data_IF_879989286951
#
_entry.id   IF_879989286951
#
_cell.length_a   1.000
_cell.length_b   1.000
_cell.length_c   1.000
_cell.angle_alpha   90.00
_cell.angle_beta   90.00
_cell.angle_gamma   90.00
#
_symmetry.space_group_name_H-M   'P 1'
#
loop_
_entity.id
_entity.type
_entity.pdbx_description
1 polymer ?
#
# COMPACT_ATOMS: atom_id res chain seq x y z
N UNK A 1 -1.62 -41.70 -8.40
CA UNK A 1 -1.80 -40.53 -8.58
C UNK A 1 -3.50 -40.05 -9.21
N UNK A 2 -3.70 -38.80 -8.28
CA UNK A 2 -4.82 -38.43 -8.53
C UNK A 2 -5.04 -36.67 -7.53
N UNK A 3 -4.42 -36.20 -8.60
CA UNK A 3 -4.39 -34.63 -8.02
C UNK A 3 -5.94 -33.76 -8.22
N UNK A 4 -6.15 -33.81 -7.29
CA UNK A 4 -7.64 -33.32 -7.05
C UNK A 4 -7.99 -31.49 -7.92
N UNK A 5 -9.02 -31.30 -8.89
CA UNK A 5 -8.98 -30.47 -9.41
C UNK A 5 -10.02 -29.20 -8.51
N UNK A 6 -9.87 -29.52 -7.32
CA UNK A 6 -10.99 -28.42 -6.59
C UNK A 6 -10.61 -27.22 -6.60
N UNK A 7 -9.54 -26.46 -6.50
CA UNK A 7 -8.62 -24.97 -6.27
C UNK A 7 -9.24 -24.29 -6.91
N UNK A 8 -10.09 -24.55 -8.15
CA UNK A 8 -10.35 -23.60 -9.70
C UNK A 8 -11.48 -22.82 -9.03
N UNK A 9 -13.00 -23.59 -8.93
CA UNK A 9 -13.91 -23.05 -8.68
C UNK A 9 -14.36 -22.57 -7.54
N UNK A 10 -13.37 -22.22 -6.51
CA UNK A 10 -13.87 -21.96 -5.43
C UNK A 10 -13.49 -20.13 -5.12
N UNK A 11 -12.48 -20.36 -5.82
CA UNK A 11 -11.96 -19.39 -6.49
C UNK A 11 -12.85 -17.86 -6.81
N UNK A 12 -13.35 -18.44 -8.41
CA UNK A 12 -13.79 -17.81 -8.64
C UNK A 12 -15.20 -17.08 -8.49
N UNK A 13 -15.93 -18.13 -7.73
CA UNK A 13 -16.83 -17.64 -6.72
C UNK A 13 -16.71 -16.25 -5.99
N UNK A 14 -15.73 -16.65 -5.07
CA UNK A 14 -15.77 -15.87 -4.23
C UNK A 14 -15.35 -14.21 -4.71
N UNK A 15 -14.31 -14.38 -6.06
CA UNK A 15 -13.97 -13.29 -6.77
C UNK A 15 -15.24 -12.78 -7.52
N UNK A 16 -16.26 -13.53 -7.77
CA UNK A 16 -17.29 -12.54 -8.20
C UNK A 16 -18.01 -11.94 -7.36
N UNK A 17 -18.06 -12.62 -5.67
CA UNK A 17 -18.50 -11.95 -4.34
C UNK A 17 -18.16 -10.31 -3.64
N UNK A 18 -17.03 -10.72 -4.12
CA UNK A 18 -15.72 -10.15 -3.76
C UNK A 18 -16.53 -8.34 -4.73
N UNK A 19 -16.39 -8.90 -6.38
CA UNK A 19 -16.62 -8.13 -7.59
C UNK A 19 -17.91 -6.74 -7.08
N UNK A 20 -19.19 -7.64 -6.27
CA UNK A 20 -20.04 -6.93 -6.42
C UNK A 20 -20.34 -5.70 -5.22
N UNK A 21 -19.50 -6.54 -4.23
CA UNK A 21 -19.33 -5.90 -2.97
C UNK A 21 -19.20 -4.48 -3.33
N UNK A 22 -17.93 -4.72 -3.84
CA UNK A 22 -16.92 -3.47 -4.35
C UNK A 22 -16.98 -2.56 -4.91
N UNK A 23 -18.39 -2.88 -5.81
CA UNK A 23 -19.43 -2.31 -6.89
C UNK A 23 -20.12 -1.51 -5.92
N UNK A 24 -20.84 -1.94 -4.73
CA UNK A 24 -22.25 -1.19 -4.13
C UNK A 24 -21.04 -0.55 -3.46
N UNK A 25 -20.68 -0.39 -2.76
CA UNK A 25 -19.66 0.12 -1.92
C UNK A 25 -19.23 1.69 -2.89
N UNK A 26 -18.53 1.07 -3.87
CA UNK A 26 -18.30 2.23 -4.65
C UNK A 26 -19.53 2.97 -4.92
N UNK A 27 -20.89 2.46 -5.69
CA UNK A 27 -21.61 3.50 -5.81
C UNK A 27 -22.19 3.98 -4.81
N UNK A 28 -22.37 3.97 -3.73
CA UNK A 28 -22.90 4.24 -2.45
C UNK A 28 -21.79 6.01 -2.16
N UNK A 29 -20.55 5.53 -2.03
CA UNK A 29 -19.40 6.57 -2.31
C UNK A 29 -19.80 7.95 -2.83
N UNK A 30 -20.26 7.31 -4.51
CA UNK A 30 -20.34 8.36 -5.62
C UNK A 30 -21.21 9.41 -5.37
N UNK A 31 -22.47 8.37 -4.83
CA UNK A 31 -23.57 9.12 -4.44
C UNK A 31 -23.53 10.08 -3.30
N UNK A 32 -22.93 9.64 -2.28
CA UNK A 32 -22.54 10.91 -1.26
C UNK A 32 -21.44 11.98 -1.47
N UNK A 33 -20.51 11.90 -2.69
CA UNK A 33 -19.48 12.63 -3.01
C UNK A 33 -20.23 13.79 -3.82
N UNK A 34 -21.07 13.13 -4.80
CA UNK A 34 -22.08 14.03 -6.10
C UNK A 34 -23.60 14.06 -5.52
N UNK A 35 -24.55 14.91 -4.16
CA UNK A 35 -26.08 14.50 -4.35
C UNK A 35 -26.87 14.22 -5.51
N UNK A 36 -26.27 14.97 -6.51
CA UNK A 36 -26.87 15.04 -7.35
C UNK A 36 -27.36 13.30 -8.51
N UNK A 37 -26.51 12.48 -7.93
CA UNK A 37 -26.60 11.44 -8.75
C UNK A 37 -27.27 10.26 -7.30
N UNK A 38 -27.78 10.52 -6.70
CA UNK A 38 -28.33 9.59 -5.38
C UNK A 38 -29.78 8.65 -6.15
N UNK A 39 -29.33 7.74 -6.35
CA UNK A 39 -30.11 6.71 -7.06
C UNK A 39 -30.07 6.77 -8.79
N UNK A 40 -28.92 7.22 -9.01
CA UNK A 40 -28.68 7.27 -10.15
C UNK A 40 -27.10 7.02 -10.62
N UNK A 41 -26.86 6.52 -9.87
CA UNK A 41 -25.75 5.89 -10.24
C UNK A 41 -25.44 4.41 -10.54
N UNK A 42 -25.49 4.05 -11.85
CA UNK A 42 -25.91 3.08 -12.76
C UNK A 42 -24.55 1.96 -13.30
N UNK A 43 -24.88 1.28 -13.48
CA UNK A 43 -23.34 -0.32 -14.49
C UNK A 43 -23.97 0.57 -15.87
N UNK A 44 -23.01 -0.27 -16.46
CA UNK A 44 -23.00 0.28 -18.30
C UNK A 44 -24.82 -0.24 -18.76
N UNK A 45 -25.72 0.95 -19.20
CA UNK A 45 -26.81 0.53 -19.67
C UNK A 45 -26.85 -0.40 -21.09
N UNK A 46 -28.28 -1.08 -21.33
CA UNK A 46 -28.40 -2.18 -21.98
C UNK A 46 -28.54 -1.38 -23.73
N UNK A 47 -28.07 -2.05 -24.44
CA UNK A 47 -28.15 -1.56 -25.77
C UNK A 47 -29.85 -1.15 -25.77
N UNK A 48 -29.91 0.21 -26.35
CA UNK A 48 -31.29 0.96 -26.59
C UNK A 48 -31.81 2.01 -25.47
N UNK A 49 -30.99 1.16 -24.16
CA UNK A 49 -31.65 1.96 -22.85
C UNK A 49 -30.90 3.67 -23.38
N UNK A 50 -31.77 4.49 -23.05
CA UNK A 50 -31.16 6.19 -23.08
C UNK A 50 -30.69 6.70 -21.61
N UNK A 51 -29.85 7.32 -20.93
CA UNK A 51 -29.72 8.15 -19.77
C UNK A 51 -30.33 8.97 -19.55
N UNK A 52 -31.22 9.26 -18.33
CA UNK A 52 -31.27 10.17 -18.03
C UNK A 52 -30.42 10.94 -16.68
N UNK A 53 -29.68 12.38 -17.46
CA UNK A 53 -29.05 12.64 -16.56
C UNK A 53 -29.59 13.99 -15.28
N UNK A 54 -28.90 14.35 -14.19
CA UNK A 54 -27.35 14.28 -14.14
C UNK A 54 -27.25 12.60 -13.27
N UNK A 55 -25.92 11.91 -14.07
CA UNK A 55 -25.83 10.76 -13.81
C UNK A 55 -24.70 10.21 -13.41
N UNK A 56 -23.90 8.78 -13.16
CA UNK A 56 -22.87 8.22 -13.10
C UNK A 56 -22.77 7.18 -13.66
N UNK A 57 -21.96 6.81 -14.44
CA UNK A 57 -21.86 5.00 -15.06
C UNK A 57 -20.65 4.68 -14.66
N UNK A 58 -21.04 3.38 -14.15
CA UNK A 58 -19.40 2.69 -13.61
C UNK A 58 -19.70 1.67 -14.29
N UNK A 59 -17.79 1.35 -14.92
CA UNK A 59 -17.70 0.34 -15.69
C UNK A 59 -16.85 -0.54 -15.24
N UNK A 60 -16.44 -1.60 -15.57
CA UNK A 60 -15.94 -2.82 -14.44
C UNK A 60 -15.31 -3.12 -15.52
N UNK A 61 -13.79 -2.97 -15.48
CA UNK A 61 -12.24 -3.10 -17.01
C UNK A 61 -11.43 -4.74 -16.35
N UNK A 62 -10.73 -4.87 -17.37
CA UNK A 62 -9.98 -6.04 -16.50
C UNK A 62 -9.48 -5.89 -15.50
N UNK A 63 -9.03 -7.37 -14.94
CA UNK A 63 -9.03 -7.98 -14.02
C UNK A 63 -7.19 -7.86 -13.96
N UNK A 64 -6.13 -6.91 -13.45
CA UNK A 64 -4.56 -7.07 -13.98
C UNK A 64 -4.33 -7.51 -12.50
N UNK A 65 -3.85 -8.54 -12.44
CA UNK A 65 -2.61 -9.19 -11.50
C UNK A 65 -1.24 -8.35 -11.39
N UNK A 66 -1.04 -7.18 -10.56
CA UNK A 66 0.22 -6.57 -10.72
C UNK A 66 1.25 -7.02 -9.92
N UNK A 67 0.76 -7.57 -8.08
CA UNK A 67 2.23 -7.77 -7.63
C UNK A 67 1.50 -8.14 -6.26
N UNK A 68 2.53 -9.43 -5.85
CA UNK A 68 1.95 -10.28 -4.15
C UNK A 68 1.83 -9.26 -3.26
N UNK A 69 2.50 -8.12 -3.38
CA UNK A 69 2.73 -6.67 -1.97
C UNK A 69 1.13 -6.45 -2.32
N UNK A 70 0.58 -5.90 -2.95
CA UNK A 70 -0.33 -4.47 -2.95
C UNK A 70 -1.68 -5.62 -3.38
N UNK A 71 -1.75 -6.74 -3.62
CA UNK A 71 -3.31 -8.24 -3.80
C UNK A 71 -3.26 -7.36 -5.35
N UNK A 72 -4.46 -7.66 -5.54
CA UNK A 72 -5.07 -7.66 -7.30
C UNK A 72 -5.47 -6.32 -7.22
N UNK A 73 -5.22 -5.95 -8.96
CA UNK A 73 -5.84 -4.21 -9.25
C UNK A 73 -6.74 -4.97 -10.22
N UNK A 74 -8.09 -3.82 -9.86
CA UNK A 74 -9.17 -4.36 -11.29
C UNK A 74 -9.27 -2.22 -11.58
N UNK A 75 -9.20 -2.50 -13.03
CA UNK A 75 -9.71 -1.14 -13.17
C UNK A 75 -10.87 -0.73 -13.47
N UNK A 76 -11.39 0.13 -12.96
CA UNK A 76 -12.85 0.50 -13.41
C UNK A 76 -12.89 1.62 -14.09
N UNK A 77 -13.76 2.43 -14.55
CA UNK A 77 -14.01 3.99 -15.55
C UNK A 77 -15.34 4.16 -14.62
N UNK A 78 -15.15 5.08 -14.22
CA UNK A 78 -16.63 6.62 -13.61
C UNK A 78 -16.40 7.29 -14.88
N UNK A 79 -17.69 7.37 -15.23
CA UNK A 79 -18.14 8.79 -16.41
C UNK A 79 -19.32 9.60 -15.66
N UNK A 80 -19.25 10.38 -15.65
CA UNK A 80 -20.22 11.26 -15.11
C UNK A 80 -21.25 11.73 -16.63
N UNK A 81 -22.59 11.71 -16.03
CA UNK A 81 -23.62 12.69 -17.46
C UNK A 81 -24.11 13.69 -17.08
N UNK A 82 -23.81 15.12 -17.84
CA UNK A 82 -24.27 16.52 -17.11
C UNK A 82 -25.05 16.56 -18.35
N UNK A 83 -26.57 17.46 -17.72
CA UNK A 83 -26.61 17.99 -18.80
C UNK A 83 -26.38 19.33 -19.73
N UNK A 84 -26.17 19.65 -20.70
CA UNK A 84 -25.95 20.74 -21.38
C UNK A 84 -26.25 22.13 -20.59
N UNK A 85 -27.71 21.97 -20.22
CA UNK A 85 -28.21 23.31 -19.44
C UNK A 85 -28.04 23.29 -18.33
N UNK A 86 -27.33 22.28 -17.66
CA UNK A 86 -27.13 22.59 -16.36
C UNK A 86 -25.37 22.80 -16.33
N UNK A 87 -25.21 23.19 -17.08
CA UNK A 87 -23.51 23.50 -17.47
C UNK A 87 -22.43 22.61 -17.90
N UNK A 88 -22.84 21.38 -18.34
CA UNK A 88 -22.05 20.78 -19.25
C UNK A 88 -20.89 19.79 -18.96
N UNK A 89 -20.23 20.67 -19.72
CA UNK A 89 -18.60 20.40 -19.40
C UNK A 89 -18.50 20.97 -18.24
N UNK A 90 -18.52 22.10 -17.80
CA UNK A 90 -18.16 22.40 -16.45
C UNK A 90 -17.96 21.59 -15.17
N UNK A 91 -19.46 21.43 -15.54
CA UNK A 91 -20.14 20.48 -14.41
C UNK A 91 -19.48 19.06 -14.18
N UNK A 92 -18.91 18.57 -15.27
CA UNK A 92 -18.14 17.26 -15.66
C UNK A 92 -17.07 17.65 -15.04
N UNK A 93 -16.04 18.49 -15.44
CA UNK A 93 -14.91 19.03 -14.30
C UNK A 93 -14.83 19.00 -13.11
N UNK A 94 -16.24 19.66 -12.15
CA UNK A 94 -16.58 19.91 -10.87
C UNK A 94 -16.73 18.08 -10.63
N UNK A 95 -17.50 17.61 -10.66
CA UNK A 95 -17.28 16.28 -10.86
C UNK A 95 -16.33 15.39 -10.77
N UNK A 96 -15.56 15.87 -11.63
CA UNK A 96 -14.14 15.22 -11.81
C UNK A 96 -13.37 15.32 -10.69
N UNK A 97 -13.37 16.60 -10.54
CA UNK A 97 -12.07 17.18 -9.30
C UNK A 97 -13.04 16.04 -8.05
N UNK A 98 -14.34 16.44 -7.27
CA UNK A 98 -15.06 15.99 -6.58
C UNK A 98 -14.75 14.41 -6.22
N UNK A 99 -14.77 13.27 -7.71
CA UNK A 99 -14.30 12.13 -7.63
C UNK A 99 -12.62 12.10 -7.87
N UNK A 100 -11.81 12.76 -7.50
CA UNK A 100 -10.23 12.71 -8.15
C UNK A 100 -10.24 13.06 -6.38
N UNK A 101 -10.44 14.03 -5.52
CA UNK A 101 -10.36 14.44 -4.05
C UNK A 101 -11.24 13.46 -3.34
N UNK A 102 -12.19 12.84 -3.75
CA UNK A 102 -12.88 12.04 -2.67
C UNK A 102 -12.77 10.11 -2.87
N UNK A 103 -11.71 9.67 -4.00
CA UNK A 103 -11.55 8.90 -4.21
C UNK A 103 -9.94 8.63 -4.54
N UNK A 104 -9.30 9.03 -4.83
CA UNK A 104 -7.83 9.11 -5.18
C UNK A 104 -7.36 8.90 -3.65
N UNK A 105 -6.71 7.52 -3.41
CA UNK A 105 -5.68 7.56 -2.16
C UNK A 105 -6.72 6.87 -1.18
N UNK A 106 -8.22 7.07 -0.89
CA UNK A 106 -9.17 7.28 0.00
C UNK A 106 -9.41 5.72 0.10
N UNK A 107 -9.14 5.32 1.24
CA UNK A 107 -9.30 4.08 2.02
C UNK A 107 -11.00 3.99 1.78
N UNK A 108 -11.50 3.15 1.11
CA UNK A 108 -12.69 2.28 1.34
C UNK A 108 -13.12 1.09 2.29
N UNK A 109 -14.15 1.42 2.81
CA UNK A 109 -15.09 -0.20 3.94
C UNK A 109 -15.93 -0.22 3.37
N UNK A 110 -15.81 -1.76 2.92
CA UNK A 110 -17.50 -2.34 2.64
C UNK A 110 -18.27 -2.91 3.89
N UNK A 111 -19.12 -2.93 3.95
CA UNK A 111 -20.74 -3.35 4.88
C UNK A 111 -19.58 -5.05 5.95
N UNK A 112 -18.61 -5.50 5.18
CA UNK A 112 -18.14 -7.12 5.58
C UNK A 112 -16.88 -6.72 6.00
N UNK A 113 -16.83 -5.20 6.49
CA UNK A 113 -14.81 -5.23 7.02
C UNK A 113 -13.94 -4.95 6.28
N UNK A 114 -13.72 -5.45 5.08
CA UNK A 114 -13.10 -5.57 3.55
C UNK A 114 -12.52 -3.97 3.21
N UNK A 115 -11.57 -3.62 3.32
CA UNK A 115 -11.13 -2.24 2.88
C UNK A 115 -10.31 -2.90 1.53
N UNK A 116 -10.74 -1.46 0.80
CA UNK A 116 -10.00 -1.04 -0.29
C UNK A 116 -9.20 0.20 -1.16
N UNK A 117 -8.52 0.63 -1.78
CA UNK A 117 -7.77 2.09 -2.32
C UNK A 117 -8.44 2.05 -3.30
N UNK A 118 -9.10 3.48 -4.16
CA UNK A 118 -9.06 3.86 -5.33
C UNK A 118 -7.76 4.63 -5.76
N UNK A 119 -7.48 4.36 -6.78
CA UNK A 119 -6.03 5.80 -7.32
C UNK A 119 -6.45 5.81 -8.76
N UNK A 120 -6.66 7.07 -8.56
CA UNK A 120 -6.79 7.96 -10.09
C UNK A 120 -5.46 7.05 -11.03
N UNK A 121 -5.80 7.55 -12.44
CA UNK A 121 -5.22 6.84 -13.28
C UNK A 121 -5.22 7.81 -14.38
N UNK A 122 -6.08 8.47 -14.33
CA UNK A 122 -6.36 9.32 -15.55
C UNK A 122 -7.70 9.63 -16.07
N UNK A 123 -8.15 10.36 -16.77
CA UNK A 123 -8.92 10.00 -18.13
C UNK A 123 -8.57 9.11 -19.12
N UNK A 124 -9.94 8.58 -19.58
CA UNK A 124 -9.28 7.88 -21.00
C UNK A 124 -9.82 9.06 -22.44
N UNK A 125 -10.84 9.68 -21.91
CA UNK A 125 -11.17 10.65 -23.01
C UNK A 125 -11.30 11.66 -22.86
N UNK A 126 -11.45 12.52 -23.44
CA UNK A 126 -11.62 14.34 -23.45
C UNK A 126 -13.12 14.05 -23.43
N UNK A 127 -14.16 15.77 -22.95
CA UNK A 127 -14.94 16.13 -22.83
C UNK A 127 -16.11 15.67 -24.36
N UNK A 128 -17.34 14.98 -24.69
CA UNK A 128 -17.44 14.57 -25.24
C UNK A 128 -19.60 14.21 -24.99
N UNK A 129 -20.14 14.82 -25.82
CA UNK A 129 -21.36 14.54 -25.87
C UNK A 129 -21.54 12.77 -26.48
N UNK A 130 -22.53 12.43 -25.56
CA UNK A 130 -23.11 10.97 -25.52
C UNK A 130 -24.47 11.15 -26.92
N UNK A 131 -24.01 10.42 -27.86
CA UNK A 131 -25.21 10.35 -28.85
C UNK A 131 -26.47 10.04 -28.70
N UNK A 132 -26.42 9.49 -27.42
CA UNK A 132 -27.34 8.28 -27.45
C UNK A 132 -28.34 9.57 -26.56
N UNK A 133 -27.49 10.19 -25.59
CA UNK A 133 -28.50 10.49 -24.19
C UNK A 133 -28.50 11.93 -24.71
N UNK A 134 -27.75 12.52 -25.06
CA UNK A 134 -27.53 14.11 -25.55
C UNK A 134 -26.39 14.85 -24.50
N UNK A 135 -26.04 14.25 -23.28
CA UNK A 135 -25.45 14.33 -22.15
C UNK A 135 -23.65 14.87 -22.59
N UNK A 136 -23.04 15.73 -21.38
CA UNK A 136 -21.81 15.69 -21.68
C UNK A 136 -21.21 14.53 -20.35
N UNK A 137 -20.22 13.95 -21.27
CA UNK A 137 -19.52 13.21 -20.37
C UNK A 137 -18.27 13.05 -21.12
N UNK A 138 -17.14 12.28 -19.81
CA UNK A 138 -15.57 12.59 -19.64
C UNK A 138 -15.48 11.31 -18.87
N UNK A 139 -14.90 9.98 -19.35
CA UNK A 139 -14.54 8.90 -18.56
C UNK A 139 -13.11 9.15 -18.12
N UNK A 140 -13.43 8.75 -16.29
CA UNK A 140 -12.63 8.26 -15.51
C UNK A 140 -12.01 7.36 -15.24
N UNK A 141 -10.75 6.75 -15.23
CA UNK A 141 -10.00 5.70 -14.69
C UNK A 141 -9.47 5.28 -13.23
N UNK A 142 -10.18 4.71 -12.47
CA UNK A 142 -9.47 4.05 -11.36
C UNK A 142 -9.08 2.77 -11.11
N UNK A 143 -7.83 2.60 -10.54
CA UNK A 143 -7.42 1.34 -10.12
C UNK A 143 -7.92 0.80 -8.95
N UNK A 144 -8.71 0.16 -8.76
CA UNK A 144 -9.29 -0.55 -6.97
C UNK A 144 -8.08 -1.71 -6.97
N UNK A 145 -7.37 -1.12 -5.32
CA UNK A 145 -6.51 -2.17 -5.18
C UNK A 145 -7.33 -2.69 -3.89
N UNK A 146 -7.14 -4.15 -3.83
CA UNK A 146 -7.76 -5.26 -2.94
C UNK A 146 -6.55 -6.06 -2.10
N UNK A 147 -6.14 -5.54 -0.56
CA UNK A 147 -4.89 -6.58 -0.58
C UNK A 147 -6.19 -7.95 -0.33
N UNK A 148 -4.81 -9.31 -0.57
CA UNK A 148 -5.51 -10.72 -0.55
C UNK A 148 -5.13 -10.50 0.65
N UNK A 149 -6.10 -11.39 1.53
CA UNK A 149 -6.28 -12.12 2.24
C UNK A 149 -4.95 -13.08 3.08
N UNK A 150 -3.77 -12.90 3.26
CA UNK A 150 -2.59 -13.90 3.30
C UNK A 150 -3.05 -14.15 4.50
N UNK A 151 -3.13 -15.75 4.75
CA UNK A 151 -3.34 -16.81 5.57
C UNK A 151 -1.94 -16.77 5.78
N UNK A 152 -1.24 -16.32 6.47
CA UNK A 152 0.23 -16.23 7.17
C UNK A 152 -0.26 -17.84 8.23
N UNK A 153 -0.06 -18.94 7.37
CA UNK A 153 0.42 -19.84 7.75
C UNK A 153 1.83 -19.62 8.61
N UNK A 154 1.85 -19.65 10.15
CA UNK A 154 2.59 -19.10 11.08
C UNK A 154 3.78 -20.23 10.95
N UNK A 155 4.72 -20.10 10.21
CA UNK A 155 5.77 -21.24 10.62
C UNK A 155 7.44 -20.69 9.80
N UNK A 156 7.57 -19.31 9.76
CA UNK A 156 9.25 -18.62 9.47
C UNK A 156 9.28 -17.71 10.19
N UNK A 157 10.26 -17.30 10.86
CA UNK A 157 10.50 -16.87 12.06
C UNK A 157 10.87 -15.07 11.38
N UNK A 158 9.64 -14.26 12.00
CA UNK A 158 9.55 -13.01 12.00
C UNK A 158 11.63 -12.30 11.76
N UNK A 159 11.50 -11.54 10.93
CA UNK A 159 12.49 -11.00 10.37
C UNK A 159 13.11 -10.04 11.34
N UNK A 160 13.96 -10.11 12.06
CA UNK A 160 14.43 -9.31 13.63
C UNK A 160 14.24 -7.86 13.09
N UNK A 161 15.03 -7.24 12.06
CA UNK A 161 14.95 -5.86 11.22
C UNK A 161 13.58 -5.24 10.86
N UNK A 162 12.78 -6.03 10.41
CA UNK A 162 11.53 -6.15 10.64
C UNK A 162 10.71 -5.83 12.15
N UNK A 163 10.73 -6.96 12.42
CA UNK A 163 10.75 -6.18 14.21
C UNK A 163 10.41 -4.86 14.82
N UNK A 164 12.21 -4.95 14.49
CA UNK A 164 13.09 -3.99 15.06
C UNK A 164 12.46 -2.37 14.52
N UNK A 165 12.01 -2.29 13.17
CA UNK A 165 11.48 -0.84 12.44
C UNK A 165 10.31 -0.77 12.78
N UNK A 166 9.77 -1.89 12.74
CA UNK A 166 8.05 -1.57 13.30
C UNK A 166 8.06 -1.22 15.09
N UNK A 167 8.89 -1.41 15.98
CA UNK A 167 8.92 -1.31 17.06
C UNK A 167 9.13 0.05 16.91
N UNK A 168 10.20 0.20 16.26
CA UNK A 168 10.76 1.76 16.87
C UNK A 168 9.43 3.02 16.03
N UNK A 169 9.02 2.48 14.75
CA UNK A 169 8.10 3.08 14.51
C UNK A 169 6.46 3.70 15.38
N UNK A 170 6.42 2.42 15.99
CA UNK A 170 5.38 2.42 17.31
C UNK A 170 5.93 3.67 18.53
N UNK A 171 7.31 3.33 18.52
CA UNK A 171 7.39 4.59 19.60
C UNK A 171 7.41 5.95 19.32
N UNK A 172 7.48 6.24 17.36
CA UNK A 172 7.42 7.70 17.21
C UNK A 172 6.33 8.03 17.25
N UNK A 173 5.35 7.22 16.66
CA UNK A 173 3.84 7.63 16.36
C UNK A 173 2.64 7.33 17.27
N UNK A 174 3.34 6.26 18.36
CA UNK A 174 1.83 5.82 19.30
C UNK A 174 1.11 4.98 19.12
N UNK A 175 0.01 4.69 19.70
CA UNK A 175 -0.85 3.44 19.56
C UNK A 175 -2.18 3.45 18.65
N UNK A 176 -1.90 4.96 18.01
CA UNK A 176 -3.20 5.56 17.12
C UNK A 176 -3.00 4.89 15.42
N UNK A 177 -1.36 4.62 15.49
CA UNK A 177 -1.10 4.23 14.11
C UNK A 177 -0.79 2.63 14.18
N UNK A 178 -1.49 1.85 13.03
CA UNK A 178 -1.21 0.58 12.91
C UNK A 178 -0.19 0.04 11.75
N UNK A 179 0.71 -0.55 12.06
CA UNK A 179 2.24 -0.78 11.52
C UNK A 179 2.08 -2.30 11.08
N UNK A 180 2.46 -2.45 9.82
CA UNK A 180 2.57 -3.62 9.48
C UNK A 180 3.94 -3.76 8.76
N UNK A 181 4.07 -5.29 7.98
CA UNK A 181 5.11 -5.36 7.42
C UNK A 181 4.75 -6.10 6.03
N UNK A 182 5.46 -5.82 4.99
CA UNK A 182 5.63 -6.69 3.94
C UNK A 182 4.32 -6.18 2.95
N UNK A 183 3.43 -6.64 3.69
CA UNK A 183 2.19 -6.98 2.82
C UNK A 183 1.18 -6.03 3.39
N UNK A 184 0.07 -4.73 2.84
CA UNK A 184 -0.93 -4.54 3.15
C UNK A 184 -2.35 -5.95 3.93
N UNK A 185 -2.26 -5.81 5.10
CA UNK A 185 -3.93 -7.01 5.16
C UNK A 185 -4.71 -6.13 4.92
N UNK A 186 -6.32 -7.62 4.49
CA UNK A 186 -7.06 -7.01 4.20
C UNK A 186 -7.73 -6.32 5.55
N UNK A 187 -8.48 -5.58 5.48
CA UNK A 187 -9.04 -4.44 6.35
C UNK A 187 -8.32 -3.43 7.25
N UNK A 188 -7.01 -3.02 6.51
CA UNK A 188 -5.57 -2.77 7.20
C UNK A 188 -6.58 -1.28 7.53
N UNK A 189 -6.41 -0.64 8.92
CA UNK A 189 -6.93 0.32 9.27
C UNK A 189 -6.30 2.08 8.89
N UNK A 190 -7.68 3.13 8.90
CA UNK A 190 -6.77 4.59 8.62
C UNK A 190 -5.70 4.82 9.64
N UNK A 191 -5.05 5.50 9.44
CA UNK A 191 -3.69 6.46 9.92
C UNK A 191 -2.90 4.64 10.36
N UNK A 192 -1.59 4.21 9.32
CA UNK A 192 -1.06 3.16 9.06
C UNK A 192 0.32 3.29 7.97
N UNK A 193 1.00 2.82 8.74
CA UNK A 193 2.14 2.80 7.62
C UNK A 193 2.56 1.41 7.63
N UNK A 194 2.96 1.17 6.17
CA UNK A 194 3.51 -0.55 5.73
C UNK A 194 5.24 -0.12 5.51
N UNK A 195 6.07 -0.80 5.81
CA UNK A 195 7.33 -0.95 5.59
C UNK A 195 7.44 -2.18 5.01
N UNK A 196 8.58 -2.20 3.46
CA UNK A 196 8.37 -3.55 2.61
C UNK A 196 10.44 -3.48 2.31
N UNK A 197 10.49 -4.65 2.61
CA UNK A 197 11.72 -5.11 2.05
C UNK A 197 11.99 -5.18 0.73
N UNK A 198 12.47 -4.82 -0.12
CA UNK A 198 12.72 -4.25 -1.36
C UNK A 198 14.21 -4.69 -1.67
N UNK A 199 15.05 -5.10 -0.85
CA UNK A 199 16.07 -5.42 -1.29
C UNK A 199 17.02 -5.81 -0.18
N UNK A 200 17.96 -6.92 -0.74
CA UNK A 200 18.88 -7.52 0.75
C UNK A 200 20.31 -7.76 0.04
N UNK A 201 21.58 -7.05 0.17
CA UNK A 201 22.63 -7.40 -0.02
C UNK A 201 23.42 -7.26 1.07
N UNK A 202 25.03 -8.21 0.83
CA UNK A 202 26.38 -8.64 1.55
C UNK A 202 27.52 -7.90 0.98
N UNK A 203 28.25 -7.36 1.73
CA UNK A 203 29.59 -6.69 1.43
C UNK A 203 30.65 -7.39 2.28
N UNK A 204 31.34 -8.21 1.83
CA UNK A 204 32.29 -8.62 2.61
C UNK A 204 33.51 -6.75 3.34
N UNK A 205 33.79 -7.05 4.69
CA UNK A 205 34.63 -6.12 4.99
C UNK A 205 35.58 -6.60 6.16
N UNK A 206 37.10 -7.11 5.80
CA UNK A 206 37.78 -6.94 5.85
C UNK A 206 37.74 -8.93 5.94
N UNK A 207 38.53 -9.04 6.78
CA UNK A 207 38.88 -11.28 6.77
C UNK A 207 37.75 -11.51 7.60
N UNK A 208 36.86 -10.69 8.60
CA UNK A 208 36.54 -11.15 9.36
C UNK A 208 35.07 -10.95 9.81
N UNK A 209 34.78 -9.78 8.78
CA UNK A 209 33.15 -9.07 9.44
C UNK A 209 32.60 -8.94 7.61
N UNK A 210 31.52 -9.15 7.88
CA UNK A 210 30.39 -9.27 6.79
C UNK A 210 29.73 -7.63 7.19
N UNK A 211 29.16 -7.46 6.34
CA UNK A 211 28.12 -6.25 6.55
C UNK A 211 27.03 -6.31 5.49
N UNK A 212 25.45 -6.47 6.33
CA UNK A 212 25.04 -6.34 5.84
C UNK A 212 23.58 -5.41 5.39
N UNK A 213 23.39 -5.13 4.00
CA UNK A 213 22.04 -3.91 3.75
C UNK A 213 21.13 -4.40 3.45
N UNK A 214 20.27 -3.95 3.67
CA UNK A 214 18.33 -4.19 3.49
C UNK A 214 17.94 -2.78 3.20
N UNK A 215 17.26 -2.68 2.00
CA UNK A 215 16.66 -1.67 1.59
C UNK A 215 15.10 -1.93 1.94
N UNK A 216 14.47 -0.91 2.56
CA UNK A 216 13.09 -0.46 2.84
C UNK A 216 12.30 0.66 2.07
N UNK A 217 11.08 0.28 2.21
CA UNK A 217 10.05 1.20 1.08
C UNK A 217 9.29 1.42 2.55
N UNK A 218 8.83 2.95 3.22
CA UNK A 218 7.80 2.70 4.41
C UNK A 218 6.39 3.88 3.39
N UNK A 219 5.36 2.74 3.85
CA UNK A 219 3.85 3.53 3.33
C UNK A 219 3.64 3.95 3.64
N UNK A 220 3.34 5.23 3.79
CA UNK A 220 2.41 6.15 5.07
C UNK A 220 0.79 6.55 4.42
N UNK A 221 -0.57 5.95 5.05
CA UNK A 221 -1.70 5.87 4.72
C UNK A 221 -2.10 6.85 5.80
N UNK A 222 -2.54 8.05 5.83
CA UNK A 222 -3.77 8.93 6.88
C UNK A 222 -4.70 9.41 5.94
N UNK A 223 -5.71 9.74 6.75
CA UNK A 223 -7.25 10.42 6.11
C UNK A 223 -6.64 12.09 5.05
N UNK A 224 -5.80 12.56 5.61
CA UNK A 224 -5.52 14.12 5.04
C UNK A 224 -3.93 13.58 4.55
N UNK A 225 -3.84 14.43 3.32
CA UNK A 225 -2.43 14.89 2.74
C UNK A 225 -1.42 15.51 3.86
N UNK A 226 -2.16 16.60 4.54
CA UNK A 226 -0.66 16.91 5.13
C UNK A 226 -0.50 16.15 6.61
N UNK A 227 -1.62 15.15 7.28
CA UNK A 227 -1.17 14.37 7.86
C UNK A 227 0.43 13.45 7.65
N UNK A 228 -0.13 13.00 6.29
CA UNK A 228 0.78 12.15 5.79
C UNK A 228 2.41 12.83 5.21
N UNK A 229 2.42 14.26 5.04
CA UNK A 229 3.67 15.04 4.93
C UNK A 229 4.09 15.10 6.44
N UNK A 230 3.43 15.29 7.38
CA UNK A 230 3.88 15.41 8.57
C UNK A 230 4.62 14.34 8.93
N UNK A 231 4.00 13.32 8.91
CA UNK A 231 4.30 11.79 9.48
C UNK A 231 5.66 11.35 8.68
N UNK A 232 5.63 11.33 7.21
CA UNK A 232 6.60 11.27 6.71
C UNK A 232 7.74 11.99 7.07
N UNK A 233 7.75 13.37 6.82
CA UNK A 233 8.96 14.33 7.13
C UNK A 233 9.27 13.72 8.47
N UNK A 234 8.47 13.98 10.29
CA UNK A 234 9.13 13.32 11.25
C UNK A 234 9.42 12.05 11.12
N UNK A 235 9.33 11.25 10.72
CA UNK A 235 10.13 9.98 10.82
C UNK A 235 11.33 9.80 9.69
N UNK A 236 11.41 10.87 8.94
CA UNK A 236 12.88 10.83 8.12
C UNK A 236 13.88 11.45 9.17
N UNK A 237 13.14 12.90 9.39
CA UNK A 237 14.21 13.10 10.32
C UNK A 237 14.62 12.57 11.92
N UNK A 238 13.72 12.09 12.65
CA UNK A 238 14.05 10.94 13.30
C UNK A 238 14.97 9.41 13.44
N UNK A 239 14.87 9.15 11.97
CA UNK A 239 15.65 8.23 11.50
C UNK A 239 17.03 8.77 11.19
N UNK A 240 17.08 10.26 10.97
CA UNK A 240 18.63 10.50 10.85
C UNK A 240 18.93 11.08 12.00
N UNK A 241 18.13 11.79 12.87
CA UNK A 241 19.14 12.16 14.32
C UNK A 241 18.98 10.78 15.28
N UNK A 242 18.17 9.70 15.14
CA UNK A 242 18.37 8.32 15.84
C UNK A 242 18.84 7.85 14.77
N UNK A 243 20.52 7.55 14.52
CA UNK A 243 21.16 6.26 13.55
C UNK A 243 20.72 5.15 13.86
N UNK A 244 20.60 4.54 15.22
CA UNK A 244 20.42 3.04 15.56
C UNK A 244 19.12 2.66 16.20
N UNK A 245 18.52 1.48 15.45
CA UNK A 245 17.33 0.98 16.28
C UNK A 245 18.05 -0.25 16.81
N UNK A 246 17.50 -0.21 18.38
CA UNK A 246 17.51 -1.73 19.34
C UNK A 246 16.90 -3.08 17.86
N UNK A 247 18.00 -3.76 17.80
CA UNK A 247 16.89 -5.68 17.76
C UNK A 247 16.12 -6.32 18.72
N UNK A 248 15.19 -6.70 18.65
CA UNK A 248 13.89 -6.84 20.34
C UNK A 248 14.33 -8.26 20.41
N UNK A 249 14.74 -8.95 19.29
CA UNK A 249 14.94 -10.45 20.03
C UNK A 249 16.72 -10.63 20.87
N UNK A 250 17.25 -9.10 21.32
CA UNK A 250 18.29 -8.98 22.57
C UNK A 250 17.93 -7.94 23.55
N UNK A 251 19.08 -8.42 24.26
CA UNK A 251 19.14 -7.68 25.81
C UNK A 251 19.87 -6.43 25.02
N UNK A 252 19.26 -5.50 24.26
CA UNK A 252 19.79 -3.73 23.81
C UNK A 252 21.33 -3.98 23.13
N UNK A 253 21.88 -5.19 23.35
CA UNK A 253 23.22 -5.33 22.56
C UNK A 253 23.44 -5.32 21.41
N UNK A 254 22.46 -5.95 20.78
CA UNK A 254 22.15 -5.69 18.51
C UNK A 254 21.38 -4.51 18.58
N UNK A 255 22.31 -4.10 17.45
CA UNK A 255 21.78 -2.62 16.32
C UNK A 255 21.47 -2.63 15.10
N UNK A 256 20.61 -2.35 14.60
CA UNK A 256 20.78 -1.75 13.08
C UNK A 256 21.25 -0.23 13.06
N UNK A 257 21.81 0.09 11.82
CA UNK A 257 22.14 1.44 11.93
C UNK A 257 21.40 2.08 10.73
N UNK A 258 20.95 3.23 10.57
CA UNK A 258 20.27 3.96 9.39
C UNK A 258 21.85 4.54 8.28
N UNK A 259 21.78 3.75 7.24
CA UNK A 259 22.98 4.10 6.44
C UNK A 259 22.18 5.44 5.60
N UNK A 260 21.48 5.54 5.01
CA UNK A 260 20.20 5.96 4.35
C UNK A 260 18.96 6.23 4.57
N UNK A 261 18.65 7.55 4.66
CA UNK A 261 16.74 7.71 4.94
C UNK A 261 16.78 9.10 3.67
N UNK A 262 15.83 9.14 3.46
CA UNK A 262 15.38 10.06 2.36
C UNK A 262 13.12 10.10 2.01
N UNK A 263 12.96 10.68 1.66
CA UNK A 263 11.79 10.76 1.54
C UNK A 263 10.91 11.61 -0.19
N UNK A 264 10.12 11.10 -0.59
CA UNK A 264 9.74 11.61 -1.99
C UNK A 264 7.94 11.72 -1.51
N UNK A 265 7.39 13.11 -1.22
CA UNK A 265 6.34 13.58 -0.98
C UNK A 265 5.27 13.27 -1.59
N UNK A 266 5.85 13.09 -3.28
CA UNK A 266 5.05 13.11 -4.35
C UNK A 266 5.10 11.24 -4.85
N UNK A 267 5.54 11.34 -4.16
CA UNK A 267 5.55 9.36 -4.65
C UNK A 267 4.00 9.00 -4.28
N UNK A 268 3.45 8.11 -4.52
CA UNK A 268 1.93 7.54 -4.68
C UNK A 268 2.25 6.90 -3.12
N UNK A 269 1.39 6.87 -1.85
CA UNK A 269 1.44 6.27 -0.57
C UNK A 269 1.37 4.72 -1.02
N UNK A 270 -0.30 4.13 -1.74
CA UNK A 270 0.06 2.77 -1.57
C UNK A 270 0.83 2.25 -2.56
N UNK A 271 0.95 2.31 -3.76
CA UNK A 271 2.16 2.04 -4.78
C UNK A 271 3.36 1.75 -4.39
N UNK A 272 3.94 3.50 -4.68
CA UNK A 272 5.44 3.66 -4.21
C UNK A 272 5.66 3.53 -2.92
N UNK A 273 5.17 4.14 -2.36
CA UNK A 273 5.50 5.05 -0.85
C UNK A 273 6.64 5.92 -0.73
N UNK A 274 6.18 6.45 0.14
CA UNK A 274 7.36 7.91 0.63
C UNK A 274 8.56 7.35 0.82
N UNK A 275 8.66 6.90 1.59
CA UNK A 275 9.98 6.71 2.36
C UNK A 275 10.69 5.67 1.79
N UNK A 276 11.86 6.31 1.55
CA UNK A 276 13.41 4.98 1.39
C UNK A 276 14.93 5.26 2.47
N UNK A 277 14.52 3.46 3.09
CA UNK A 277 15.50 3.70 3.82
C UNK A 277 16.62 2.50 4.02
N UNK A 278 18.03 2.45 3.99
CA UNK A 278 18.62 1.95 3.85
C UNK A 278 19.35 1.70 5.27
N UNK A 279 18.99 0.17 5.95
CA UNK A 279 19.77 -0.10 7.44
C UNK A 279 20.55 -0.92 7.21
N UNK A 280 21.65 -1.22 7.62
CA UNK A 280 22.84 -1.92 7.75
C UNK A 280 23.17 -2.62 9.33
N UNK A 281 23.80 -3.64 9.07
CA UNK A 281 24.40 -4.06 10.24
C UNK A 281 25.85 -4.86 9.85
N UNK A 282 26.86 -4.86 10.82
CA UNK A 282 27.93 -5.58 10.67
C UNK A 282 28.16 -6.49 12.10
N UNK A 283 28.27 -8.14 11.39
CA UNK A 283 28.15 -9.38 11.37
C UNK A 283 29.58 -9.78 11.54
N UNK A 284 30.07 -10.44 12.56
CA UNK A 284 31.20 -11.70 12.07
C UNK A 284 30.85 -12.72 11.36
N UNK A 285 31.98 -12.85 10.59
CA UNK A 285 31.71 -13.97 9.57
C UNK A 285 31.76 -15.93 10.16
N UNK A 286 30.68 -15.98 10.20
CA UNK A 286 30.59 -17.54 10.27
C UNK A 286 31.25 -18.45 9.78
N UNK A 287 32.32 -18.97 10.84
CA UNK A 287 33.56 -19.73 10.19
C UNK A 287 35.21 -19.07 10.94
N UNK A 288 34.80 -17.89 11.08
CA UNK A 288 36.24 -17.41 11.22
C UNK A 288 36.75 -17.71 13.12
N UNK A 289 36.52 -18.83 13.44
CA UNK A 289 36.76 -19.50 14.59
C UNK A 289 38.39 -18.86 14.49
N UNK A 290 39.22 -18.09 15.37
CA UNK A 290 40.15 -18.05 14.92
C UNK A 290 41.11 -18.36 16.34
N UNK A 291 41.64 -19.45 16.60
CA UNK A 291 42.42 -20.63 17.88
C UNK A 291 43.13 -19.31 18.71
N UNK A 292 42.08 -19.41 20.02
CA UNK A 292 43.08 -18.38 20.97
C UNK A 292 44.21 -18.65 21.27
N UNK A 293 44.81 -17.50 21.23
CA UNK A 293 46.48 -17.56 21.68
C UNK A 293 46.58 -18.11 22.75
N UNK A 294 47.24 -19.30 22.99
CA UNK A 294 46.94 -20.13 24.53
C UNK A 294 48.02 -19.49 25.50
N UNK A 295 47.83 -19.09 27.02
CA UNK A 295 48.39 -18.31 27.74
C UNK A 295 49.85 -19.08 27.92
N UNK A 296 50.86 -17.73 27.49
CA UNK A 296 52.15 -18.70 27.83
C UNK A 296 52.70 -18.21 29.75
N UNK A 297 52.40 -19.42 30.04
CA UNK A 297 52.72 -19.84 31.50
C UNK A 297 54.52 -19.50 31.44
N UNK A 298 55.33 -18.49 31.91
CA UNK A 298 56.33 -18.86 32.34
C UNK A 298 56.13 -18.40 33.86
N UNK A 299 56.66 -19.71 34.29
CA UNK A 299 56.63 -20.62 35.65
C UNK A 299 58.51 -19.58 36.04
N UNK A 300 57.68 -18.48 37.06
CA UNK A 300 59.46 -17.98 37.76
C UNK A 300 60.16 -19.09 38.22
N UNK A 301 61.25 -19.55 37.81
CA UNK A 301 62.09 -20.56 38.10
C UNK A 301 62.75 -19.81 39.52
N UNK A 302 62.64 -19.92 40.71
CA UNK A 302 63.08 -19.71 41.86
C UNK A 302 64.62 -20.84 42.42
N UNK A 303 65.77 -20.23 42.21
CA UNK A 303 66.67 -21.12 43.33
C UNK A 303 68.04 -20.32 42.89
#
# INVERSE_FOLDING_TARGET
MNVSMSSGVNNTASTGQVSNIIRQTIKQKLEALVPAWNGRVQDIPAPGEVLAGPCAVIAFAEEVPKSAWAGYRRIIKISPYARPEDGGAEQVEAWSAALMEGLHQVRLEDEEGGAFTCIYLGSSDCDRVDASSGLVTRSLRFGVYVPETVEYTQAGATDSWMAALQGWTRTQLGQEWSIYGDVWPGGYKAKSILWRLTGCSTTTTGTSALEIRKQWIGHVLAANVADVRQTVTHLVEQLAVQPRIALTDTDGTRYVTVDEVSADLQADAYLNGQIRLTLQQRIRRPGTDVPLIREIHHSKGIE
#
